data_IF_077754210890
#
_entry.id   IF_077754210890
#
_cell.length_a   1.000
_cell.length_b   1.000
_cell.length_c   1.000
_cell.angle_alpha   90.00
_cell.angle_beta   90.00
_cell.angle_gamma   90.00
#
_symmetry.space_group_name_H-M   'P 1'
#
loop_
_entity.id
_entity.type
_entity.pdbx_description
1 polymer ?
#
# COMPACT_ATOMS: atom_id res chain seq x y z
N UNK A 1 1.82 -7.16 15.06
CA UNK A 1 1.26 -8.20 16.10
C UNK A 1 1.10 -7.38 17.37
N UNK A 2 1.82 -7.15 18.22
CA UNK A 2 1.69 -6.89 19.58
C UNK A 2 0.50 -5.98 19.52
N UNK A 3 1.13 -4.47 18.70
CA UNK A 3 -0.41 -3.63 18.34
C UNK A 3 -1.77 -4.24 18.13
N UNK A 4 -1.84 -5.18 17.29
CA UNK A 4 -3.27 -6.23 17.83
C UNK A 4 -3.77 -6.52 18.48
N UNK A 5 -2.75 -7.46 19.17
CA UNK A 5 -3.00 -7.88 20.42
C UNK A 5 -3.56 -7.27 21.75
N UNK A 6 -2.75 -5.78 21.98
CA UNK A 6 -3.41 -4.90 22.55
C UNK A 6 -4.94 -4.49 22.10
N UNK A 7 -4.75 -4.03 21.08
CA UNK A 7 -6.31 -3.67 20.79
C UNK A 7 -7.36 -4.81 20.84
N UNK A 8 -7.35 -6.22 21.21
CA UNK A 8 -8.47 -7.09 21.50
C UNK A 8 -8.70 -6.74 22.57
N UNK A 9 -7.70 -6.32 23.40
CA UNK A 9 -7.65 -5.90 25.12
C UNK A 9 -8.91 -4.40 25.49
N UNK A 10 -8.60 -3.60 24.47
CA UNK A 10 -8.86 -2.01 24.49
C UNK A 10 -10.47 -2.33 24.75
N UNK A 11 -11.36 -1.73 25.46
CA UNK A 11 -12.65 -1.27 25.70
C UNK A 11 -13.67 -1.09 24.95
N UNK A 12 -12.80 -0.78 23.51
CA UNK A 12 -13.59 0.26 22.47
C UNK A 12 -13.89 -0.90 20.76
N UNK A 13 -15.38 -0.29 20.33
CA UNK A 13 -15.27 -1.39 19.76
C UNK A 13 -14.69 -0.59 18.14
N UNK A 14 -13.32 -0.88 18.19
CA UNK A 14 -12.73 -0.41 17.01
C UNK A 14 -13.36 -1.47 15.96
N UNK A 15 -13.09 -1.52 14.70
CA UNK A 15 -12.93 -2.20 13.58
C UNK A 15 -11.12 -2.20 13.13
N UNK A 16 -10.20 -3.58 12.83
CA UNK A 16 -8.99 -3.63 12.41
C UNK A 16 -9.19 -3.52 10.93
N UNK A 17 -8.18 -2.66 10.42
CA UNK A 17 -7.58 -2.53 9.21
C UNK A 17 -6.42 -3.46 9.03
N UNK A 18 -5.83 -3.91 8.27
CA UNK A 18 -4.98 -4.60 8.08
C UNK A 18 -3.60 -4.18 6.47
N UNK A 19 -2.89 -3.75 6.24
CA UNK A 19 -1.81 -3.36 4.89
C UNK A 19 -1.47 -4.77 4.80
N UNK A 20 -2.33 -5.64 4.19
CA UNK A 20 -1.18 -7.37 4.16
C UNK A 20 -0.45 -7.15 2.08
N UNK A 21 -1.08 -6.64 1.35
CA UNK A 21 -0.17 -6.44 0.26
C UNK A 21 0.65 -7.65 -0.83
N UNK A 22 0.64 -8.87 0.05
CA UNK A 22 0.97 -10.03 -0.21
C UNK A 22 0.29 -11.22 0.66
N UNK A 23 -0.31 -12.09 -0.05
CA UNK A 23 -0.43 -13.27 0.56
C UNK A 23 0.56 -14.52 0.67
N UNK A 24 1.86 -14.52 0.39
CA UNK A 24 3.00 -15.13 0.93
C UNK A 24 4.22 -14.63 1.54
N UNK A 25 5.42 -15.39 2.60
CA UNK A 25 6.16 -14.39 2.72
C UNK A 25 7.04 -13.83 2.21
N UNK A 26 7.05 -14.84 0.74
CA UNK A 26 8.68 -14.35 -0.26
C UNK A 26 8.19 -13.06 -0.31
N UNK A 27 7.15 -12.86 -1.09
CA UNK A 27 6.48 -11.53 -1.73
C UNK A 27 6.23 -10.30 -0.91
N UNK A 28 6.26 -11.06 0.12
CA UNK A 28 5.89 -10.01 1.61
C UNK A 28 6.73 -9.20 2.40
N UNK A 29 7.82 -9.89 2.66
CA UNK A 29 9.30 -9.49 2.53
C UNK A 29 9.56 -8.68 2.23
N UNK A 30 9.31 -8.11 0.52
CA UNK A 30 9.56 -7.43 0.09
C UNK A 30 9.10 -6.08 -0.48
N UNK A 31 7.81 -6.30 -0.04
CA UNK A 31 6.65 -5.09 -0.44
C UNK A 31 6.38 -4.74 1.17
N UNK A 32 6.57 -5.33 1.99
CA UNK A 32 5.97 -5.35 3.58
C UNK A 32 7.30 -6.04 4.56
N UNK A 33 8.49 -5.39 4.66
CA UNK A 33 9.51 -6.17 5.14
C UNK A 33 9.11 -6.22 6.79
N UNK A 34 8.43 -5.59 7.44
CA UNK A 34 8.45 -5.70 8.81
C UNK A 34 7.69 -7.23 9.01
N UNK A 35 7.67 -7.93 7.70
CA UNK A 35 6.89 -9.47 7.61
C UNK A 35 8.12 -10.65 7.55
N UNK A 36 9.39 -9.91 7.40
CA UNK A 36 10.65 -10.80 7.83
C UNK A 36 10.65 -11.01 9.84
N UNK A 37 10.10 -9.89 10.35
CA UNK A 37 9.69 -9.94 11.54
C UNK A 37 8.73 -10.44 11.99
N UNK A 38 7.06 -10.87 11.92
CA UNK A 38 6.18 -11.03 11.52
C UNK A 38 5.25 -11.89 10.82
N UNK A 39 5.82 -12.91 10.56
CA UNK A 39 5.54 -13.89 9.44
C UNK A 39 3.88 -13.70 9.11
N UNK A 40 3.47 -13.89 7.80
CA UNK A 40 2.35 -14.11 7.55
C UNK A 40 0.95 -15.07 8.27
N UNK A 41 1.79 -15.96 8.85
CA UNK A 41 0.98 -17.35 9.81
C UNK A 41 1.10 -16.31 11.10
N UNK A 42 1.64 -15.71 11.50
CA UNK A 42 1.75 -15.15 13.25
C UNK A 42 0.61 -13.89 12.55
N UNK A 43 0.37 -13.28 12.27
CA UNK A 43 -0.12 -12.07 11.13
C UNK A 43 -1.72 -12.07 11.20
N UNK A 44 -1.88 -13.43 10.94
CA UNK A 44 -3.68 -14.43 10.53
C UNK A 44 -3.33 -14.81 12.12
N UNK A 45 -3.08 -15.13 12.87
CA UNK A 45 -3.28 -16.07 14.12
C UNK A 45 -3.45 -14.66 15.08
N UNK A 46 -3.10 -13.33 15.42
CA UNK A 46 -3.31 -12.33 15.44
C UNK A 46 -4.65 -11.56 15.64
N UNK A 47 -5.06 -11.88 13.82
CA UNK A 47 -6.23 -11.18 13.19
C UNK A 47 -7.28 -12.05 14.16
N UNK A 48 -7.08 -13.69 14.04
CA UNK A 48 -7.98 -14.60 14.53
C UNK A 48 -8.23 -14.17 15.99
N UNK A 49 -7.69 -13.85 16.56
CA UNK A 49 -7.30 -13.75 18.07
C UNK A 49 -8.25 -12.68 18.63
N UNK A 50 -8.00 -11.54 17.36
CA UNK A 50 -8.96 -9.81 17.38
C UNK A 50 -10.13 -10.37 17.05
N UNK A 51 -10.62 -10.99 16.18
CA UNK A 51 -11.69 -11.81 15.65
C UNK A 51 -12.83 -11.78 16.98
N UNK A 52 -12.21 -13.02 17.70
CA UNK A 52 -12.71 -13.76 18.65
C UNK A 52 -13.19 -12.52 19.79
N UNK A 53 -12.12 -11.88 20.33
CA UNK A 53 -12.18 -11.31 21.43
C UNK A 53 -13.45 -10.51 21.21
N UNK A 54 -13.31 -9.59 19.83
CA UNK A 54 -14.33 -8.72 19.84
C UNK A 54 -15.89 -8.92 18.95
N UNK A 55 -15.22 -9.49 17.67
CA UNK A 55 -16.45 -9.68 17.10
C UNK A 55 -16.57 -8.56 16.18
N UNK A 56 -15.64 -7.72 15.32
CA UNK A 56 -15.64 -6.85 14.75
C UNK A 56 -15.16 -7.04 13.38
N UNK A 57 -15.63 -6.04 12.48
CA UNK A 57 -15.35 -6.03 11.16
C UNK A 57 -13.17 -6.11 11.06
N UNK A 58 -12.97 -6.81 10.61
CA UNK A 58 -11.25 -7.17 9.45
C UNK A 58 -11.76 -6.68 8.17
N UNK A 59 -10.80 -5.73 7.74
CA UNK A 59 -10.16 -6.06 6.53
C UNK A 59 -9.02 -5.52 6.43
N UNK A 60 -8.62 -6.16 5.00
CA UNK A 60 -7.24 -6.26 4.11
C UNK A 60 -6.99 -5.02 3.22
N UNK A 61 -6.56 -4.47 3.66
CA UNK A 61 -6.10 -3.30 2.49
C UNK A 61 -4.70 -3.87 1.89
N UNK A 62 -5.18 -4.08 -0.01
CA UNK A 62 -4.19 -4.51 -0.74
C UNK A 62 -4.19 -3.54 -2.07
N UNK A 63 -2.89 -2.84 -2.06
CA UNK A 63 -2.47 -2.11 -3.23
C UNK A 63 -2.34 -2.86 -4.36
N UNK A 64 -2.72 -2.82 -5.44
CA UNK A 64 -2.16 -3.48 -6.55
C UNK A 64 -1.36 -3.25 -7.68
N UNK A 65 -0.75 -3.79 -7.52
CA UNK A 65 0.69 -3.24 -8.41
C UNK A 65 0.96 -4.40 -9.49
N UNK A 66 1.12 -3.37 -10.71
CA UNK A 66 1.44 -4.43 -12.17
C UNK A 66 2.23 -5.11 -12.10
N UNK A 67 2.44 -6.58 -12.46
CA UNK A 67 2.88 -8.02 -12.78
C UNK A 67 4.11 -8.19 -11.39
N UNK A 68 3.25 -8.02 -10.35
CA UNK A 68 3.97 -8.11 -8.88
C UNK A 68 3.14 -8.67 -7.77
N UNK A 69 1.59 -8.31 -7.38
CA UNK A 69 1.53 -8.81 -6.57
C UNK A 69 -0.51 -9.11 -7.12
N UNK A 70 -0.57 -8.95 -8.60
CA UNK A 70 -2.05 -9.17 -8.98
C UNK A 70 -2.26 -10.10 -10.12
N UNK A 71 -1.75 -11.24 -10.05
CA UNK A 71 -1.20 -12.62 -10.73
C UNK A 71 -2.59 -12.90 -10.00
N UNK A 72 -3.07 -14.34 -11.02
CA UNK A 72 -3.87 -15.12 -10.44
C UNK A 72 -3.39 -16.26 -9.14
N UNK A 73 -2.15 -16.29 -9.00
CA UNK A 73 -2.07 -17.24 -7.76
C UNK A 73 -2.01 -16.11 -6.78
N UNK A 74 -1.97 -14.46 -6.78
CA UNK A 74 -2.67 -13.75 -5.87
C UNK A 74 -3.69 -13.61 -5.02
N UNK A 75 -4.39 -13.89 -5.84
CA UNK A 75 -5.99 -13.46 -5.90
C UNK A 75 -6.54 -15.33 -5.41
N UNK A 76 -5.81 -16.27 -5.41
CA UNK A 76 -6.28 -17.59 -4.83
C UNK A 76 -5.54 -17.32 -3.32
N UNK A 77 -4.38 -17.08 -3.11
CA UNK A 77 -4.13 -16.85 -1.57
C UNK A 77 -4.07 -16.02 -1.44
N UNK A 78 -4.53 -14.84 -1.43
CA UNK A 78 -5.71 -14.13 -0.34
C UNK A 78 -6.89 -14.12 -0.61
N UNK A 79 -7.99 -15.28 -1.45
CA UNK A 79 -9.16 -15.30 -0.95
C UNK A 79 -8.65 -16.68 0.11
N UNK A 80 -8.30 -17.39 -0.01
CA UNK A 80 -7.76 -18.33 1.45
C UNK A 80 -7.64 -17.60 2.23
N UNK A 81 -6.93 -16.87 2.77
CA UNK A 81 -6.91 -16.15 4.22
C UNK A 81 -7.90 -15.45 4.61
N UNK A 82 -8.46 -14.48 3.41
CA UNK A 82 -9.86 -13.49 3.85
C UNK A 82 -11.03 -14.58 3.98
N UNK A 83 -11.27 -15.74 3.38
CA UNK A 83 -12.16 -16.31 3.79
C UNK A 83 -12.37 -16.96 5.41
N UNK A 84 -10.80 -17.46 5.46
CA UNK A 84 -10.75 -18.02 7.07
C UNK A 84 -11.36 -16.85 8.03
N UNK A 85 -10.84 -15.75 7.75
CA UNK A 85 -11.20 -14.91 8.48
C UNK A 85 -12.29 -14.09 8.34
N UNK A 86 -12.90 -14.66 7.57
CA UNK A 86 -13.96 -13.51 7.00
C UNK A 86 -13.84 -11.93 6.65
N UNK A 87 -12.86 -11.85 6.67
CA UNK A 87 -12.32 -10.44 6.21
C UNK A 87 -12.39 -9.98 5.19
N UNK A 88 -12.73 -8.27 4.72
CA UNK A 88 -13.27 -7.82 3.82
C UNK A 88 -11.79 -7.36 2.70
N UNK A 89 -12.22 -7.56 1.67
CA UNK A 89 -10.52 -6.93 1.04
C UNK A 89 -10.78 -5.97 0.38
N UNK A 90 -10.41 -4.49 0.92
CA UNK A 90 -10.21 -3.52 0.01
C UNK A 90 -8.86 -3.02 -1.29
N UNK A 91 -9.15 -3.00 -2.07
CA UNK A 91 -8.26 -3.17 -3.59
C UNK A 91 -8.20 -1.76 -4.10
N UNK A 92 -6.43 -1.37 -3.38
CA UNK A 92 -6.14 -0.08 -3.90
C UNK A 92 -5.72 -0.05 -5.37
N UNK A 93 -6.09 0.87 -6.47
CA UNK A 93 -5.52 1.13 -7.89
C UNK A 93 -4.43 2.14 -6.94
N UNK A 94 -3.29 1.27 -7.68
CA UNK A 94 -2.05 2.51 -7.27
C UNK A 94 -1.89 3.64 -8.21
N UNK A 95 -1.77 4.49 -7.83
CA UNK A 95 -1.60 5.78 -8.54
C UNK A 95 -0.12 5.98 -8.93
N UNK A 96 -0.14 6.32 -10.32
CA UNK A 96 1.04 6.74 -10.69
C UNK A 96 1.99 7.79 -9.82
N UNK A 97 2.96 7.68 -9.36
CA UNK A 97 4.04 8.69 -8.80
C UNK A 97 4.72 9.24 -9.31
N UNK A 98 4.99 10.60 -10.07
CA UNK A 98 6.47 10.97 -10.55
C UNK A 98 7.80 10.54 -10.10
N UNK A 99 8.48 10.32 -10.61
CA UNK A 99 10.21 9.64 -10.66
C UNK A 99 9.92 8.38 -9.70
N UNK A 100 8.96 7.35 -9.30
CA UNK A 100 9.31 6.50 -8.70
C UNK A 100 8.60 5.18 -9.94
N UNK A 101 9.19 4.53 -9.99
CA UNK A 101 9.50 3.36 -10.64
C UNK A 101 7.82 2.06 -10.72
N UNK A 102 7.61 2.46 -9.78
CA UNK A 102 6.17 1.24 -9.59
C UNK A 102 4.87 1.19 -10.60
N UNK A 103 4.44 0.65 -11.08
CA UNK A 103 3.45 0.97 -11.98
C UNK A 103 2.21 0.13 -11.43
N UNK A 104 1.06 1.11 -11.10
CA UNK A 104 -0.24 0.01 -10.76
C UNK A 104 -0.91 -0.71 -12.08
N UNK A 105 -1.71 -1.83 -11.37
CA UNK A 105 -2.67 -2.85 -12.76
C UNK A 105 -3.07 -1.90 -13.43
N UNK A 106 -3.57 -2.28 -14.82
CA UNK A 106 -4.20 -1.81 -15.51
C UNK A 106 -5.76 -1.67 -14.69
N UNK A 107 -6.81 -0.49 -15.11
CA UNK A 107 -8.37 -0.79 -14.66
C UNK A 107 -8.92 -2.38 -14.97
N UNK A 108 -8.54 -2.53 -16.24
CA UNK A 108 -9.25 -4.16 -16.76
C UNK A 108 -8.80 -5.22 -15.50
N UNK A 109 -7.40 -5.04 -15.80
CA UNK A 109 -6.94 -6.08 -14.15
C UNK A 109 -7.34 -5.84 -13.20
N UNK A 110 -7.16 -4.59 -12.58
CA UNK A 110 -8.16 -4.10 -11.22
C UNK A 110 -9.95 -4.45 -10.82
N UNK A 111 -10.38 -4.82 -12.22
CA UNK A 111 -11.53 -5.02 -12.41
C UNK A 111 -11.98 -6.66 -12.17
N UNK A 112 -11.46 -7.25 -12.97
CA UNK A 112 -10.84 -8.60 -13.43
C UNK A 112 -10.48 -9.72 -11.55
N UNK A 113 -9.48 -8.83 -11.32
CA UNK A 113 -9.44 -9.39 -9.69
C UNK A 113 -10.11 -9.19 -8.85
N UNK A 114 -11.07 -7.86 -8.79
CA UNK A 114 -12.08 -7.87 -7.65
C UNK A 114 -13.09 -9.29 -8.17
N UNK A 115 -13.49 -9.48 -9.49
CA UNK A 115 -14.54 -10.16 -9.88
C UNK A 115 -14.36 -11.73 -9.41
N UNK A 116 -12.82 -12.32 -9.63
CA UNK A 116 -12.48 -13.42 -9.47
C UNK A 116 -12.54 -13.47 -7.41
N UNK A 117 -12.15 -12.29 -7.04
CA UNK A 117 -12.11 -12.61 -5.47
C UNK A 117 -13.46 -12.94 -4.81
N UNK A 118 -14.62 -12.01 -5.18
CA UNK A 118 -16.13 -11.97 -5.07
C UNK A 118 -16.26 -14.00 -5.91
N UNK A 119 -15.80 -14.30 -6.74
CA UNK A 119 -16.27 -15.68 -7.71
C UNK A 119 -15.81 -16.47 -6.05
N UNK A 120 -14.56 -16.31 -5.15
CA UNK A 120 -14.31 -17.15 -4.59
C UNK A 120 -14.73 -16.86 -2.77
N UNK A 121 -16.13 -16.18 -3.00
CA UNK A 121 -16.46 -16.34 -1.92
C UNK A 121 -15.73 -14.81 -1.29
N UNK A 122 -15.27 -14.34 -0.97
CA UNK A 122 -14.68 -12.80 -0.45
C UNK A 122 -15.54 -11.72 -1.08
N UNK A 123 -15.52 -10.60 0.36
CA UNK A 123 -16.44 -9.91 -0.15
C UNK A 123 -15.47 -8.68 -0.09
N UNK A 124 -15.19 -8.08 -1.77
CA UNK A 124 -14.06 -7.35 -2.04
C UNK A 124 -14.72 -5.96 -2.85
N UNK A 125 -13.94 -5.17 -2.22
CA UNK A 125 -14.34 -3.96 -3.39
C UNK A 125 -12.80 -2.86 -3.57
N UNK A 126 -13.07 -2.11 -4.97
CA UNK A 126 -12.03 -1.35 -5.38
C UNK A 126 -12.73 -0.06 -4.51
N UNK A 127 -11.07 0.78 -3.53
CA UNK A 127 -11.47 1.75 -3.33
C UNK A 127 -11.30 3.24 -4.71
N UNK A 128 -12.48 3.87 -4.19
CA UNK A 128 -12.40 4.54 -5.88
C UNK A 128 -11.00 5.91 -5.63
N UNK A 129 -9.91 6.37 -6.36
CA UNK A 129 -9.04 7.01 -6.05
C UNK A 129 -9.78 8.22 -5.90
N UNK A 130 -9.56 8.83 -4.78
CA UNK A 130 -9.89 10.56 -4.87
C UNK A 130 -9.01 11.39 -5.09
N UNK A 131 -8.29 12.72 -5.64
CA UNK A 131 -7.24 13.11 -5.76
C UNK A 131 -6.44 12.92 -7.29
N UNK A 132 -6.76 12.08 -7.96
CA UNK A 132 -5.78 12.11 -8.92
C UNK A 132 -5.20 13.08 -10.15
N UNK A 133 -6.45 14.16 -9.81
CA UNK A 133 -6.16 15.39 -10.08
C UNK A 133 -5.35 16.65 -9.71
N UNK A 134 -5.19 16.46 -8.39
CA UNK A 134 -4.78 17.03 -7.74
C UNK A 134 -3.44 16.47 -6.34
N UNK A 135 -2.68 15.60 -7.39
CA UNK A 135 -1.57 15.32 -6.08
C UNK A 135 -1.82 14.48 -5.11
N UNK A 136 -3.02 14.42 -4.42
CA UNK A 136 -3.24 14.51 -3.12
C UNK A 136 -3.31 13.47 -2.43
N UNK A 137 -2.77 12.39 -3.49
CA UNK A 137 -2.65 10.94 -2.86
C UNK A 137 -1.06 10.69 -1.94
N UNK A 138 -1.11 9.71 -0.91
CA UNK A 138 0.02 9.84 -0.03
C UNK A 138 1.03 9.37 -0.71
N UNK A 139 2.40 10.18 -0.32
CA UNK A 139 3.52 10.47 -0.76
C UNK A 139 4.24 11.07 -2.13
N UNK A 140 2.77 11.01 -3.09
CA UNK A 140 2.44 12.14 -4.04
C UNK A 140 3.54 13.69 -3.65
N UNK A 141 2.51 14.50 -2.36
CA UNK A 141 3.45 15.42 -1.79
C UNK A 141 4.91 15.83 -1.36
N UNK A 142 5.38 14.40 -0.83
CA UNK A 142 6.44 14.54 -0.57
C UNK A 142 7.27 14.01 -1.60
N UNK A 143 7.08 13.69 -2.90
CA UNK A 143 8.23 13.22 -4.07
C UNK A 143 7.97 14.82 -4.61
N UNK A 144 7.27 15.27 -4.68
CA UNK A 144 6.82 16.73 -5.24
C UNK A 144 7.68 17.69 -4.71
N UNK A 145 7.82 17.81 -3.37
CA UNK A 145 9.20 18.45 -2.82
C UNK A 145 10.55 18.23 -2.67
N UNK A 146 10.47 16.57 -2.80
CA UNK A 146 11.64 16.24 -3.26
C UNK A 146 12.75 16.95 -4.47
N UNK A 147 11.88 17.04 -5.33
CA UNK A 147 12.26 17.31 -6.69
C UNK A 147 12.21 18.61 -6.47
N UNK A 148 11.61 18.78 -6.17
CA UNK A 148 11.66 20.82 -5.87
C UNK A 148 12.93 21.51 -5.24
N UNK A 149 13.65 20.76 -4.84
CA UNK A 149 14.92 20.54 -3.66
C UNK A 149 15.95 20.42 -4.67
N UNK A 150 15.61 19.49 -5.48
CA UNK A 150 17.12 19.35 -6.33
C UNK A 150 16.95 20.23 -7.10
N UNK A 151 15.95 20.93 -8.23
CA UNK A 151 16.24 21.68 -9.30
C UNK A 151 16.20 23.31 -8.41
N UNK A 152 16.12 23.60 -7.34
CA UNK A 152 16.48 24.95 -6.83
C UNK A 152 18.05 25.15 -6.31
N UNK A 153 18.66 23.55 -6.42
CA UNK A 153 19.91 23.60 -5.70
C UNK A 153 21.03 23.69 -7.32
N UNK A 154 20.41 23.50 -8.70
CA UNK A 154 21.77 23.64 -9.36
C UNK A 154 21.22 25.00 -9.66
N UNK A 155 20.73 25.86 -9.51
CA UNK A 155 20.74 27.46 -10.42
C UNK A 155 21.50 27.92 -9.42
N UNK A 156 22.11 27.70 -8.67
CA UNK A 156 23.30 28.68 -7.09
C UNK A 156 24.70 28.32 -8.18
N UNK A 157 24.97 28.01 -9.03
CA UNK A 157 26.40 27.84 -9.53
C UNK A 157 26.44 28.54 -10.69
N UNK A 158 25.97 29.28 -11.29
CA UNK A 158 26.59 30.25 -12.61
C UNK A 158 26.31 31.39 -12.34
N UNK A 159 27.28 32.46 -11.69
CA UNK A 159 27.41 33.75 -11.65
C UNK A 159 28.26 34.40 -10.77
N UNK A 160 29.60 34.28 -11.02
CA UNK A 160 30.51 35.05 -10.42
C UNK A 160 31.61 35.11 -11.83
N UNK A 161 31.80 36.13 -12.42
CA UNK A 161 33.40 36.40 -12.77
C UNK A 161 33.31 37.33 -14.43
N UNK A 162 32.94 38.28 -14.57
CA UNK A 162 33.57 39.19 -15.77
C UNK A 162 34.42 40.22 -15.04
N UNK A 163 35.81 40.31 -15.01
CA UNK A 163 36.43 41.31 -14.39
C UNK A 163 36.73 42.68 -15.68
N UNK A 164 37.12 43.75 -15.00
CA UNK A 164 36.88 44.93 -15.28
C UNK A 164 38.33 45.23 -15.53
N UNK A 165 38.86 45.67 -16.75
CA UNK A 165 40.21 46.02 -17.24
C UNK A 165 40.30 47.51 -16.84
N UNK A 166 41.22 47.50 -15.83
CA UNK A 166 41.83 48.81 -15.35
C UNK A 166 42.32 49.73 -17.13
N UNK A 167 42.17 50.92 -17.18
CA UNK A 167 43.01 51.77 -17.84
C UNK A 167 43.78 52.81 -16.86
N UNK A 168 45.25 53.33 -17.64
CA UNK A 168 46.11 54.14 -16.89
C UNK A 168 46.52 54.44 -16.18
#
# INVERSE_FOLDING_TARGET
>A
IPGIRRLATEPLPVNLAVSLHAANDTLRDELVPINRRYPIGDLVAACGDYLEAKNRRLSFEWALIGDVNDRDSDIRELAAIARDLRAHVNLIPLNATPGWPTVGSSPERVKVFCERLCDLGVNATVRANRGTEIDAACGQLRASHAIGKNASSEITLGATRRGVPGEA
#
